data_IF_628280672915
#
_entry.id   IF_628280672915
#
_cell.length_a   1.000
_cell.length_b   1.000
_cell.length_c   1.000
_cell.angle_alpha   90.00
_cell.angle_beta   90.00
_cell.angle_gamma   90.00
#
_symmetry.space_group_name_H-M   'P 1'
#
loop_
_entity.id
_entity.type
_entity.pdbx_description
1 polymer ?
#
# COMPACT_ATOMS: atom_id res chain seq x y z
N UNK A 1 -15.30 -13.92 -14.57
CA UNK A 1 -14.12 -13.72 -14.63
C UNK A 1 -13.45 -12.01 -14.76
N UNK A 2 -12.32 -11.79 -13.92
CA UNK A 2 -12.48 -10.41 -13.54
C UNK A 2 -11.57 -10.14 -14.24
N UNK A 3 -11.08 -10.89 -15.31
CA UNK A 3 -9.82 -10.01 -16.51
C UNK A 3 -10.72 -9.22 -17.39
N UNK A 4 -12.34 -8.86 -17.91
CA UNK A 4 -12.36 -8.38 -19.05
C UNK A 4 -13.84 -7.39 -18.69
N UNK A 5 -14.02 -6.82 -17.09
CA UNK A 5 -15.46 -6.03 -17.10
C UNK A 5 -14.67 -4.39 -16.60
N UNK A 6 -15.12 -3.73 -17.59
CA UNK A 6 -14.71 -2.28 -17.54
C UNK A 6 -15.70 -1.26 -16.65
N UNK A 7 -16.67 -2.44 -16.20
CA UNK A 7 -17.63 -1.97 -15.15
C UNK A 7 -16.99 -1.64 -13.83
N UNK A 8 -17.02 -0.57 -13.70
CA UNK A 8 -16.40 0.26 -12.18
C UNK A 8 -16.59 0.09 -10.86
N UNK A 9 -18.19 -0.41 -10.96
CA UNK A 9 -19.07 -0.99 -9.98
C UNK A 9 -18.12 -2.25 -9.56
N UNK A 10 -17.92 -3.50 -10.62
CA UNK A 10 -17.12 -4.68 -10.29
C UNK A 10 -15.70 -4.64 -10.21
N UNK A 11 -15.56 -3.48 -10.39
CA UNK A 11 -13.65 -3.58 -10.21
C UNK A 11 -13.54 -3.03 -9.06
N UNK A 12 -14.82 -2.28 -8.65
CA UNK A 12 -14.66 -2.02 -6.91
C UNK A 12 -15.03 -2.96 -5.88
N UNK A 13 -15.74 -3.53 -6.50
CA UNK A 13 -16.50 -4.74 -5.61
C UNK A 13 -15.17 -5.66 -5.52
N UNK A 14 -14.33 -5.88 -6.20
CA UNK A 14 -13.30 -6.86 -6.57
C UNK A 14 -12.22 -6.19 -5.56
N UNK A 15 -11.88 -5.22 -5.53
CA UNK A 15 -10.82 -4.27 -4.67
C UNK A 15 -11.06 -4.77 -3.41
N UNK A 16 -12.94 -4.51 -3.23
CA UNK A 16 -13.02 -4.36 -1.69
C UNK A 16 -12.97 -5.80 -1.40
N UNK A 17 -13.03 -6.84 -2.52
CA UNK A 17 -13.57 -8.60 -1.77
C UNK A 17 -11.83 -8.68 -1.88
N UNK A 18 -11.01 -8.53 -2.47
CA UNK A 18 -9.25 -8.10 -2.28
C UNK A 18 -8.64 -8.25 -1.15
N UNK A 19 -9.14 -6.61 -0.34
CA UNK A 19 -8.85 -6.04 0.11
C UNK A 19 -8.93 -6.60 1.97
N UNK A 20 -10.47 -7.18 1.91
CA UNK A 20 -10.95 -8.06 2.73
C UNK A 20 -10.29 -9.37 3.27
N UNK A 21 -9.95 -10.14 1.79
CA UNK A 21 -9.11 -11.29 1.92
C UNK A 21 -7.40 -11.62 2.53
N UNK A 22 -7.21 -10.51 2.44
CA UNK A 22 -5.72 -10.29 2.90
C UNK A 22 -6.39 -9.67 4.37
N UNK A 23 -7.08 -8.74 4.53
CA UNK A 23 -6.97 -8.51 6.03
C UNK A 23 -7.52 -10.05 7.43
N UNK A 24 -8.49 -10.65 6.42
CA UNK A 24 -8.69 -12.10 6.96
C UNK A 24 -8.23 -13.09 7.14
N UNK A 25 -7.10 -13.08 6.40
CA UNK A 25 -6.03 -14.09 6.28
C UNK A 25 -5.31 -14.18 7.28
N UNK A 26 -5.41 -15.53 8.15
CA UNK A 26 -4.10 -15.56 8.89
C UNK A 26 -3.02 -16.10 8.29
N UNK A 27 -1.93 -15.77 8.46
CA UNK A 27 -0.59 -15.46 7.39
C UNK A 27 -0.58 -14.94 6.06
N UNK A 28 0.42 -15.51 5.36
CA UNK A 28 0.56 -14.99 3.82
C UNK A 28 -0.24 -15.42 2.93
N UNK A 29 -0.45 -14.14 2.37
CA UNK A 29 -2.01 -14.67 1.34
C UNK A 29 -1.39 -15.26 0.19
N UNK A 30 -2.38 -15.89 -0.34
CA UNK A 30 -1.81 -16.96 -1.55
C UNK A 30 -1.15 -16.39 -2.63
N UNK A 31 0.16 -16.85 -3.02
CA UNK A 31 0.84 -16.16 -3.89
C UNK A 31 0.26 -15.37 -5.63
N UNK A 32 -0.62 -16.53 -5.87
CA UNK A 32 -1.75 -16.16 -6.85
C UNK A 32 -2.04 -14.46 -6.44
N UNK A 33 -2.87 -14.72 -5.69
CA UNK A 33 -3.68 -13.13 -4.96
C UNK A 33 -2.75 -12.39 -5.10
N UNK A 34 -1.55 -11.99 -4.05
CA UNK A 34 -0.38 -11.20 -4.16
C UNK A 34 0.00 -10.60 -5.95
N UNK A 35 0.22 -11.53 -6.36
CA UNK A 35 0.31 -11.51 -7.99
C UNK A 35 -0.59 -10.39 -8.74
N UNK A 36 -1.94 -10.76 -8.48
CA UNK A 36 -2.86 -9.87 -9.27
C UNK A 36 -2.77 -8.57 -8.62
N UNK A 37 -2.98 -8.65 -7.56
CA UNK A 37 -2.79 -7.16 -6.92
C UNK A 37 -2.30 -6.43 -7.05
N UNK A 38 -0.65 -6.81 -7.19
CA UNK A 38 0.42 -6.12 -7.56
C UNK A 38 0.23 -5.47 -9.10
N UNK A 39 -0.21 -6.47 -10.09
CA UNK A 39 -0.45 -5.96 -11.26
C UNK A 39 -1.66 -5.64 -11.42
N UNK A 40 -2.47 -5.48 -10.85
CA UNK A 40 -3.78 -4.25 -10.42
C UNK A 40 -3.05 -2.83 -10.57
N UNK A 41 -2.47 -2.94 -9.08
CA UNK A 41 -1.50 -1.43 -8.86
C UNK A 41 -0.33 -0.67 -9.70
N UNK A 42 -0.18 -2.02 -10.40
CA UNK A 42 0.57 -1.47 -11.62
C UNK A 42 -0.06 -1.06 -13.11
N UNK A 43 -1.55 -1.22 -13.42
CA UNK A 43 -2.19 -1.40 -14.63
C UNK A 43 -2.58 -0.06 -14.14
N UNK A 44 -2.05 0.95 -15.23
CA UNK A 44 -1.68 2.77 -15.15
C UNK A 44 -3.66 2.77 -15.83
N UNK A 45 -3.92 2.48 -16.59
CA UNK A 45 -5.48 2.33 -16.48
C UNK A 45 -6.34 2.91 -15.93
N UNK A 46 -5.82 1.68 -15.04
CA UNK A 46 -6.90 1.76 -13.46
C UNK A 46 -7.31 3.12 -12.76
N UNK A 47 -8.19 3.41 -12.08
CA UNK A 47 -8.32 4.61 -11.44
C UNK A 47 -7.39 4.72 -9.77
N UNK A 48 -6.22 5.86 -10.22
CA UNK A 48 -5.52 5.91 -8.93
C UNK A 48 -5.96 5.45 -7.51
N UNK A 49 -6.89 6.07 -7.26
CA UNK A 49 -7.39 5.66 -5.42
C UNK A 49 -8.02 4.42 -5.59
N UNK A 50 -7.85 3.24 -6.76
CA UNK A 50 -8.90 1.55 -6.11
C UNK A 50 -6.77 1.39 -6.45
N UNK A 51 -6.26 1.68 -7.28
CA UNK A 51 -4.74 1.51 -7.21
C UNK A 51 -4.02 1.41 -5.64
N UNK A 52 -4.24 2.48 -5.40
CA UNK A 52 -3.59 2.79 -3.94
C UNK A 52 -4.19 1.83 -2.48
N UNK A 53 -5.99 2.09 -2.84
CA UNK A 53 -6.67 0.75 -2.39
C UNK A 53 -5.96 -0.60 -2.25
N UNK A 54 -5.87 -1.14 -3.78
CA UNK A 54 -4.86 -2.20 -3.97
C UNK A 54 -3.86 -2.64 -3.46
N UNK A 55 -2.66 -1.61 -3.18
CA UNK A 55 -1.56 -1.39 -2.59
C UNK A 55 -1.46 -1.19 -0.79
N UNK A 56 -2.93 -1.19 -0.40
CA UNK A 56 -3.04 -0.75 1.06
C UNK A 56 -3.36 -2.36 1.44
N UNK A 57 -4.20 -2.79 0.44
CA UNK A 57 -4.13 -4.61 0.82
C UNK A 57 -3.44 -5.47 0.77
N UNK A 58 -2.07 -4.96 0.08
CA UNK A 58 -1.02 -5.96 0.02
C UNK A 58 -0.47 -5.42 1.01
N UNK A 59 0.11 -4.31 1.48
CA UNK A 59 0.46 -3.59 3.09
C UNK A 59 -0.02 -4.80 4.35
N UNK A 60 -1.14 -4.94 4.04
CA UNK A 60 -1.63 -6.01 5.30
C UNK A 60 -1.10 -7.68 5.56
N UNK A 61 -0.74 -7.58 4.12
CA UNK A 61 0.70 -8.68 4.07
C UNK A 61 2.23 -8.78 5.15
N UNK A 62 2.40 -9.62 5.69
CA UNK A 62 4.19 -9.46 6.48
C UNK A 62 4.77 -10.49 5.40
N UNK A 63 4.68 -10.95 4.09
CA UNK A 63 5.17 -11.76 3.21
C UNK A 63 6.52 -10.92 2.48
N UNK A 64 7.87 -11.04 2.56
CA UNK A 64 8.51 -10.45 2.12
C UNK A 64 8.59 -9.65 0.68
N UNK A 65 7.74 -10.24 -0.66
CA UNK A 65 7.11 -10.03 -1.50
C UNK A 65 6.27 -8.46 -1.46
N UNK A 66 5.30 -8.53 -0.48
CA UNK A 66 4.38 -7.72 -0.24
C UNK A 66 5.27 -6.33 0.54
N UNK A 67 6.34 -7.02 1.26
CA UNK A 67 7.35 -5.56 1.45
C UNK A 67 7.89 -5.05 0.41
N UNK A 68 8.49 -6.11 -0.44
CA UNK A 68 8.87 -5.59 -2.01
C UNK A 68 7.84 -4.79 -2.29
N UNK A 69 7.08 -4.66 -2.50
CA UNK A 69 5.92 -3.99 -3.70
C UNK A 69 5.85 -2.81 -3.07
N UNK A 70 5.69 -2.82 -1.69
CA UNK A 70 5.20 -1.48 -0.96
C UNK A 70 6.67 -0.47 -1.15
N UNK A 71 7.97 -1.42 -0.99
CA UNK A 71 9.35 -0.46 -1.00
C UNK A 71 9.29 0.54 -2.45
N UNK A 72 8.99 -0.59 -3.82
CA UNK A 72 8.85 -0.31 -5.34
C UNK A 72 7.66 1.24 -4.82
N UNK A 73 6.58 0.97 -3.95
CA UNK A 73 5.35 2.51 -3.89
C UNK A 73 6.31 3.55 -3.61
N UNK A 74 6.91 3.65 -2.78
CA UNK A 74 8.06 4.75 -2.13
C UNK A 74 9.11 5.22 -3.05
N UNK A 75 9.16 5.04 -4.27
CA UNK A 75 10.27 5.37 -5.71
C UNK A 75 8.83 5.86 -6.50
N UNK A 76 7.57 5.80 -6.23
CA UNK A 76 6.75 6.61 -7.31
C UNK A 76 6.39 7.62 -7.34
N UNK A 77 6.33 8.45 -8.12
CA UNK A 77 6.13 9.86 -8.54
C UNK A 77 4.53 10.24 -7.60
N UNK A 78 3.69 9.42 -7.74
CA UNK A 78 2.26 10.04 -7.10
C UNK A 78 2.17 9.58 -5.21
N UNK A 79 2.61 10.79 -4.64
CA UNK A 79 2.68 10.71 -3.73
C UNK A 79 1.50 10.29 -2.31
N UNK A 80 0.44 9.66 -3.40
CA UNK A 80 -0.60 9.07 -2.55
C UNK A 80 0.20 7.40 -2.64
N UNK A 81 0.56 6.87 -3.77
CA UNK A 81 1.41 5.83 -2.90
C UNK A 81 2.76 6.07 -2.25
N UNK A 82 3.62 6.64 -2.17
CA UNK A 82 4.90 7.31 -1.32
C UNK A 82 3.79 7.07 0.41
N UNK A 83 2.51 7.52 0.46
CA UNK A 83 2.11 7.92 1.77
C UNK A 83 1.78 6.62 2.58
N UNK A 84 0.80 5.89 1.58
CA UNK A 84 0.08 4.57 1.63
C UNK A 84 1.36 3.74 1.97
N UNK A 85 2.75 3.30 1.15
CA UNK A 85 3.81 2.19 1.12
C UNK A 85 4.49 2.73 2.50
N UNK A 86 4.42 4.14 2.44
CA UNK A 86 5.14 4.57 4.42
C UNK A 86 4.25 4.21 5.57
N UNK A 87 3.14 4.44 5.13
CA UNK A 87 2.17 4.01 6.17
C UNK A 87 2.40 2.44 6.93
N UNK A 88 1.91 1.48 5.76
CA UNK A 88 1.93 0.25 5.60
C UNK A 88 3.53 -0.14 6.28
N UNK A 89 4.24 0.69 5.92
CA UNK A 89 5.98 -0.14 6.16
C UNK A 89 6.52 0.47 7.77
N UNK A 90 4.89 1.73 8.58
CA UNK A 90 5.73 2.46 9.79
C UNK A 90 5.49 1.23 10.83
N UNK A 91 5.01 0.42 10.51
CA UNK A 91 3.99 -0.61 11.84
C UNK A 91 4.90 -1.94 11.76
N UNK A 92 5.41 -2.06 13.17
CA UNK A 92 5.43 -3.29 13.36
C UNK A 92 7.26 -3.63 13.26
N UNK A 93 7.68 -4.58 12.89
CA UNK A 93 9.17 -4.72 12.50
C UNK A 93 9.72 -4.08 11.51
N UNK A 94 8.41 -3.36 10.61
CA UNK A 94 9.14 -2.94 9.15
C UNK A 94 9.60 -1.47 9.34
N UNK A 95 9.08 -0.83 10.55
CA UNK A 95 9.68 0.49 11.06
C UNK A 95 11.38 0.85 10.83
N UNK A 96 11.51 0.06 11.94
CA UNK A 96 12.95 -0.23 12.29
C UNK A 96 13.86 -0.60 10.97
N UNK A 97 13.45 -1.76 10.51
CA UNK A 97 14.03 -2.22 9.20
C UNK A 97 14.41 -0.98 7.93
N UNK A 98 13.31 -0.20 8.22
CA UNK A 98 13.31 1.13 6.93
C UNK A 98 13.30 2.13 7.57
N UNK A 99 13.64 2.56 8.70
CA UNK A 99 13.19 4.16 9.38
C UNK A 99 14.12 4.94 8.57
N UNK A 100 15.18 4.78 8.01
CA UNK A 100 15.95 5.99 7.26
C UNK A 100 15.73 5.96 6.06
N UNK A 101 15.29 5.15 5.36
CA UNK A 101 14.21 5.26 4.28
C UNK A 101 12.93 6.35 4.17
N UNK A 102 12.33 5.67 5.30
CA UNK A 102 10.98 6.11 5.19
C UNK A 102 10.97 7.75 6.07
N UNK A 103 12.02 8.18 6.57
CA UNK A 103 12.26 10.03 6.91
C UNK A 103 12.74 10.08 5.86
N UNK A 104 13.78 9.85 5.27
CA UNK A 104 14.04 10.82 3.70
C UNK A 104 12.74 10.74 2.95
N UNK A 105 11.87 10.06 2.31
CA UNK A 105 10.57 9.60 1.61
C UNK A 105 9.95 10.79 2.51
N UNK A 106 9.94 10.47 3.78
CA UNK A 106 8.61 11.73 4.45
C UNK A 106 9.00 12.99 4.22
N UNK A 107 10.21 13.33 4.55
CA UNK A 107 10.99 14.93 4.13
C UNK A 107 10.54 15.29 2.92
N UNK A 108 10.41 14.36 2.05
CA UNK A 108 10.22 15.22 0.55
C UNK A 108 8.95 15.60 -0.23
N UNK A 109 7.61 15.29 1.14
CA UNK A 109 5.92 15.50 1.08
C UNK A 109 5.93 16.69 1.09
N UNK A 110 5.11 17.39 0.61
CA UNK A 110 4.48 18.97 0.98
C UNK A 110 3.64 18.91 1.97
N UNK A 111 4.21 19.90 2.44
CA UNK A 111 3.22 19.93 4.20
C UNK A 111 1.82 19.77 3.85
N UNK A 112 1.03 20.19 2.95
CA UNK A 112 -0.68 19.69 2.66
C UNK A 112 -0.63 18.22 2.23
N UNK A 113 0.63 17.21 2.04
CA UNK A 113 0.08 15.84 2.30
C UNK A 113 -1.11 15.00 2.78
N UNK A 114 -0.99 14.14 2.60
CA UNK A 114 -2.74 13.56 2.79
C UNK A 114 -2.14 13.12 4.58
N UNK A 115 -3.75 13.07 5.09
CA UNK A 115 -3.87 12.34 6.76
C UNK A 115 -2.48 11.33 7.17
N UNK A 116 -2.41 10.46 5.79
CA UNK A 116 -1.56 9.49 6.03
C UNK A 116 -0.17 9.70 5.85
N UNK A 117 0.08 10.53 5.77
CA UNK A 117 1.80 11.38 5.48
C UNK A 117 1.77 11.97 7.01
N UNK A 118 0.93 12.53 7.36
CA UNK A 118 0.69 13.17 8.57
C UNK A 118 1.15 12.07 9.97
N UNK A 119 0.43 10.77 9.93
CA UNK A 119 0.50 9.62 10.59
C UNK A 119 1.68 9.52 10.64
N UNK A 120 2.25 8.84 9.98
CA UNK A 120 4.08 8.49 9.12
C UNK A 120 4.85 9.27 9.62
N UNK A 121 4.47 11.36 9.55
CA UNK A 121 5.49 11.46 10.80
C UNK A 121 5.15 11.78 12.35
N UNK A 122 4.35 11.56 12.74
CA UNK A 122 3.97 10.82 14.06
C UNK A 122 4.45 9.41 14.43
N UNK A 123 4.79 8.85 13.79
CA UNK A 123 5.35 7.53 14.08
C UNK A 123 6.61 7.61 14.03
N UNK A 124 7.13 8.74 12.88
CA UNK A 124 8.66 8.30 12.66
C UNK A 124 9.04 8.88 14.32
N UNK A 125 8.41 10.19 14.51
CA UNK A 125 8.96 11.40 15.42
C UNK A 125 8.80 10.17 16.97
N UNK A 126 7.97 8.86 16.85
CA UNK A 126 8.05 8.66 18.27
C UNK A 126 6.78 8.77 18.57
N UNK A 127 6.03 9.37 18.54
CA UNK A 127 5.02 10.46 18.96
C UNK A 127 3.42 9.10 19.29
N UNK A 128 3.79 7.62 19.12
CA UNK A 128 2.62 6.27 19.06
C UNK A 128 2.95 6.44 20.60
N UNK A 129 1.58 5.88 21.18
CA UNK A 129 1.94 5.59 22.49
C UNK A 129 1.17 4.17 22.42
#
# INVERSE_FOLDING_TARGET
MLEQTTNAAIVEAATFAVSSAFLRTEGSPHPRLLALAAAYVDDADQPLQLRVRMLSAIGHSQSPEATAHLLRALHRPEVQFQTQAAFDLAHGDHLEAHRELLERVAASWPDDASYLAEEVRRVLAGEDD
#
